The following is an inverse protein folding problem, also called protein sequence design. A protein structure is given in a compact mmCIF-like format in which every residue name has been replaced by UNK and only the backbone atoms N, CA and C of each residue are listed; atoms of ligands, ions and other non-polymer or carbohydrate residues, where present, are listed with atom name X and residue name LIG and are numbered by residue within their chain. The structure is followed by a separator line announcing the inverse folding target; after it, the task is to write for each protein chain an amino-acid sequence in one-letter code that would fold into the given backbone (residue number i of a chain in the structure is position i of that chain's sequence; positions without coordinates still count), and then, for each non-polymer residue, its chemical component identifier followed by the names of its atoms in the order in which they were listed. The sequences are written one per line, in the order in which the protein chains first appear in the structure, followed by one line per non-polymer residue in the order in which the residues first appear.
data_IF_818461652173
#
_entry.id   IF_818461652173
#
_cell.length_a   1.000
_cell.length_b   1.000
_cell.length_c   1.000
_cell.angle_alpha   90.00
_cell.angle_beta   90.00
_cell.angle_gamma   90.00
#
_symmetry.space_group_name_H-M   'P 1'
#
loop_
_entity.id
_entity.type
_entity.pdbx_description
1 polymer ?
#
# COMPACT_ATOMS: atom_id res chain seq x y z
N UNK A 1 9.86 1.59 -7.47
CA UNK A 1 10.07 3.16 -6.78
C UNK A 1 10.23 4.18 -7.51
N UNK A 2 10.27 5.56 -8.01
CA UNK A 2 10.84 6.40 -8.59
C UNK A 2 12.22 6.59 -7.50
N UNK A 3 13.53 6.55 -8.47
CA UNK A 3 14.56 6.67 -7.29
C UNK A 3 14.84 8.17 -6.17
N UNK A 4 14.66 9.39 -7.03
CA UNK A 4 14.10 10.61 -6.08
C UNK A 4 13.37 10.34 -4.61
N UNK A 5 12.22 9.48 -4.77
CA UNK A 5 11.21 9.10 -3.93
C UNK A 5 12.45 7.91 -2.92
N UNK A 6 12.83 7.60 -3.31
CA UNK A 6 13.49 6.20 -2.18
C UNK A 6 14.81 6.73 -1.54
N UNK A 7 15.60 7.79 -2.30
CA UNK A 7 16.54 8.27 -1.99
C UNK A 7 16.06 9.49 -0.55
N UNK A 8 14.82 10.02 -0.89
CA UNK A 8 14.30 11.32 -0.22
C UNK A 8 13.77 10.38 1.11
N UNK A 9 12.65 9.47 0.84
CA UNK A 9 11.83 9.12 1.97
C UNK A 9 11.70 7.40 2.20
N UNK A 10 12.53 6.33 1.68
CA UNK A 10 12.71 5.77 1.81
C UNK A 10 13.52 4.94 2.72
N UNK A 11 14.91 5.47 2.05
CA UNK A 11 16.19 4.99 2.65
C UNK A 11 16.54 5.40 4.10
N UNK A 12 15.90 6.50 4.50
CA UNK A 12 15.72 6.48 5.81
C UNK A 12 14.79 5.55 6.88
N UNK A 13 13.89 5.23 6.40
CA UNK A 13 12.95 3.59 7.26
C UNK A 13 13.97 2.51 6.82
N UNK A 14 14.78 2.37 5.81
CA UNK A 14 14.98 1.46 5.30
C UNK A 14 16.15 0.74 6.48
N UNK A 15 16.96 2.11 6.68
CA UNK A 15 18.34 2.42 7.44
C UNK A 15 18.02 2.27 8.64
N UNK A 16 16.49 2.77 9.38
CA UNK A 16 16.04 2.63 10.66
C UNK A 16 15.98 0.57 11.02
N UNK A 17 15.33 -0.24 9.62
CA UNK A 17 15.33 -0.98 10.34
C UNK A 17 16.12 -1.84 10.06
N UNK A 18 17.08 -1.76 9.01
CA UNK A 18 18.31 -2.30 9.49
C UNK A 18 19.13 -2.08 10.94
N UNK A 19 18.83 -1.06 11.14
CA UNK A 19 19.55 -0.37 12.54
C UNK A 19 18.65 -1.25 13.59
N UNK A 20 17.80 -1.47 13.81
CA UNK A 20 17.07 -2.38 14.68
C UNK A 20 17.55 -3.69 14.22
N UNK A 21 17.61 -4.74 13.39
CA UNK A 21 18.35 -5.75 13.30
C UNK A 21 19.59 -6.23 13.58
N UNK A 22 20.27 -4.95 13.13
CA UNK A 22 21.68 -4.70 13.77
C UNK A 22 22.16 -3.77 14.48
N UNK A 23 22.19 -3.83 16.02
CA UNK A 23 22.05 -3.26 16.78
C UNK A 23 23.85 -2.93 16.72
N UNK A 24 24.53 -3.80 16.71
CA UNK A 24 26.17 -3.82 17.32
C UNK A 24 27.03 -4.46 16.33
N UNK A 25 26.28 -6.03 16.30
CA UNK A 25 26.78 -6.73 14.95
C UNK A 25 26.09 -7.90 14.91
N UNK A 26 26.48 -8.63 13.69
CA UNK A 26 25.77 -10.25 13.44
C UNK A 26 26.78 -10.96 13.93
N UNK A 27 26.40 -11.56 14.78
CA UNK A 27 27.43 -12.45 15.58
C UNK A 27 27.25 -13.93 14.45
N UNK A 28 26.32 -14.18 13.87
CA UNK A 28 26.58 -15.96 13.18
C UNK A 28 27.04 -15.36 12.25
N UNK A 29 27.26 -14.04 11.38
CA UNK A 29 27.87 -13.84 10.28
C UNK A 29 29.65 -13.45 10.83
N UNK A 30 29.63 -13.13 11.95
CA UNK A 30 31.41 -12.19 12.16
C UNK A 30 31.94 -13.75 12.61
N UNK A 31 31.23 -15.01 12.89
CA UNK A 31 32.00 -16.30 13.86
C UNK A 31 32.10 -17.30 12.00
N UNK A 32 31.30 -17.13 11.52
CA UNK A 32 31.55 -17.91 10.06
C UNK A 32 32.29 -17.05 8.94
N UNK A 33 32.44 -15.72 9.00
CA UNK A 33 32.85 -15.26 8.29
C UNK A 33 34.02 -14.04 8.28
N UNK A 34 34.94 -14.07 9.33
CA UNK A 34 36.37 -13.29 9.57
C UNK A 34 36.65 -12.43 8.62
N UNK A 35 36.33 -13.06 7.87
CA UNK A 35 37.11 -11.83 6.23
C UNK A 35 35.86 -11.63 5.20
N UNK A 36 36.48 -10.48 4.51
CA UNK A 36 35.30 -10.11 2.93
C UNK A 36 35.39 -11.32 2.24
N UNK A 37 34.69 -11.45 1.65
CA UNK A 37 34.22 -12.77 0.71
C UNK A 37 33.20 -12.19 -0.39
N UNK A 38 33.46 -12.60 -1.55
CA UNK A 38 32.77 -12.39 -2.46
C UNK A 38 31.83 -13.63 -2.84
N UNK A 39 30.12 -13.67 -3.08
CA UNK A 39 29.64 -14.46 -3.30
C UNK A 39 28.13 -14.21 -3.60
N UNK A 40 27.29 -15.09 -4.35
CA UNK A 40 26.04 -15.28 -4.73
C UNK A 40 24.88 -16.14 -3.99
N UNK A 41 23.92 -15.46 -3.74
CA UNK A 41 22.67 -15.58 -3.37
C UNK A 41 21.44 -15.97 -3.93
N UNK A 42 20.79 -16.81 -4.37
CA UNK A 42 19.36 -16.85 -5.47
C UNK A 42 18.28 -16.19 -4.59
N UNK A 43 17.52 -15.61 -5.24
CA UNK A 43 15.71 -15.13 -4.56
C UNK A 43 15.15 -15.99 -5.27
N UNK A 44 14.22 -16.58 -4.40
CA UNK A 44 13.79 -17.81 -5.02
C UNK A 44 11.95 -17.26 -4.32
N UNK A 45 11.00 -17.75 -5.28
CA UNK A 45 9.39 -17.33 -4.93
C UNK A 45 9.11 -18.83 -4.47
N UNK A 46 8.53 -18.86 -3.15
CA UNK A 46 7.90 -20.09 -2.35
C UNK A 46 6.08 -19.97 -2.57
N UNK A 47 5.85 -18.91 -2.63
CA UNK A 47 4.36 -18.99 -3.19
C UNK A 47 4.16 -18.05 -4.38
N UNK A 48 2.83 -18.71 -5.01
CA UNK A 48 2.28 -17.82 -6.27
C UNK A 48 1.68 -16.73 -5.78
N UNK A 49 2.10 -15.71 -6.68
CA UNK A 49 1.68 -14.00 -6.56
C UNK A 49 1.96 -12.94 -6.88
N UNK A 50 1.62 -12.09 -6.96
CA UNK A 50 2.17 -10.59 -7.56
C UNK A 50 3.64 -9.92 -6.89
N UNK A 51 4.70 -10.19 -7.47
CA UNK A 51 5.81 -9.11 -6.75
C UNK A 51 5.59 -7.95 -6.85
N UNK A 52 5.86 -7.36 -5.63
CA UNK A 52 6.26 -5.83 -5.44
C UNK A 52 6.99 -5.26 -4.48
N UNK A 53 8.00 -4.41 -4.68
CA UNK A 53 9.23 -3.85 -3.99
C UNK A 53 10.71 -4.65 -4.03
N UNK A 54 10.81 -4.93 -5.43
CA UNK A 54 12.13 -5.35 -5.73
C UNK A 54 13.41 -4.61 -5.49
N UNK A 55 12.87 -3.05 -5.77
CA UNK A 55 13.78 -1.92 -6.20
C UNK A 55 14.33 -1.50 -4.37
N UNK A 56 13.48 -1.66 -4.00
CA UNK A 56 13.12 -2.08 -1.74
C UNK A 56 13.93 -2.65 -1.38
N UNK A 57 13.95 -4.11 -2.08
CA UNK A 57 14.81 -5.42 -1.64
C UNK A 57 16.25 -4.84 -2.08
N UNK A 58 16.86 -4.76 -3.05
CA UNK A 58 18.14 -3.90 -4.00
C UNK A 58 18.68 -3.39 -2.77
N UNK A 59 17.54 -2.24 -2.62
CA UNK A 59 18.24 -1.17 -1.60
C UNK A 59 18.82 -1.49 -0.53
N UNK A 60 18.09 -2.32 0.07
CA UNK A 60 18.27 -2.95 1.24
C UNK A 60 19.95 -3.21 1.37
N UNK A 61 20.55 -3.86 0.07
CA UNK A 61 21.73 -4.32 0.44
C UNK A 61 22.94 -2.97 -0.09
N UNK A 62 22.36 -2.16 -0.84
CA UNK A 62 23.55 -1.28 -1.54
C UNK A 62 23.17 -0.20 -0.32
N UNK A 63 22.34 -0.20 0.68
CA UNK A 63 22.85 0.79 1.91
C UNK A 63 23.85 0.25 2.61
N UNK A 64 23.99 -1.64 2.89
CA UNK A 64 25.27 -2.35 3.55
C UNK A 64 26.23 -1.56 2.86
N UNK A 65 26.40 -1.86 1.38
CA UNK A 65 27.40 -1.78 0.85
C UNK A 65 26.89 -1.57 -0.90
N UNK A 66 27.51 -0.41 -1.34
CA UNK A 66 27.10 -0.02 -2.95
C UNK A 66 27.88 -0.92 -4.05
N UNK A 67 28.82 -1.27 -3.84
CA UNK A 67 29.00 -2.74 -4.75
C UNK A 67 28.34 -3.88 -4.85
N UNK A 68 27.05 -3.74 -3.84
CA UNK A 68 26.38 -5.05 -3.88
C UNK A 68 25.85 -4.78 -5.15
N UNK A 69 24.99 -6.20 -6.01
CA UNK A 69 24.97 -6.28 -7.30
C UNK A 69 23.71 -7.01 -7.30
N UNK A 70 22.88 -6.67 -7.88
CA UNK A 70 21.16 -7.58 -7.83
C UNK A 70 20.80 -7.72 -9.38
N UNK A 71 20.60 -8.83 -9.64
CA UNK A 71 19.91 -9.20 -10.93
C UNK A 71 18.70 -9.71 -10.82
N UNK A 72 17.62 -8.88 -11.34
CA UNK A 72 16.21 -9.54 -11.20
C UNK A 72 15.63 -10.26 -12.90
N UNK A 73 14.82 -11.57 -12.82
CA UNK A 73 14.31 -11.77 -13.87
C UNK A 73 12.84 -11.87 -13.56
N UNK A 74 12.84 -11.11 -13.10
CA UNK A 74 11.31 -10.18 -12.98
C UNK A 74 10.91 -8.92 -12.46
N UNK A 75 10.06 -8.31 -12.85
CA UNK A 75 9.48 -6.66 -12.41
C UNK A 75 8.74 -6.91 -11.70
N UNK A 76 8.16 -5.47 -11.10
CA UNK A 76 7.23 -5.40 -9.94
C UNK A 76 5.93 -5.43 -10.76
N UNK A 77 4.89 -6.12 -10.20
CA UNK A 77 3.48 -6.12 -11.04
C UNK A 77 3.90 -7.42 -11.94
N UNK A 78 5.04 -8.10 -11.98
CA UNK A 78 4.66 -9.52 -12.57
C UNK A 78 4.02 -10.47 -11.96
N UNK A 79 3.18 -11.73 -11.92
CA UNK A 79 2.84 -12.72 -11.56
C UNK A 79 4.01 -13.45 -11.43
N UNK A 80 4.54 -14.26 -10.20
CA UNK A 80 5.33 -14.90 -9.69
C UNK A 80 5.14 -16.49 -9.46
N UNK A 81 6.00 -17.65 -9.97
CA UNK A 81 5.34 -18.79 -9.33
C UNK A 81 6.26 -19.41 -8.68
N UNK A 82 5.48 -21.00 -7.76
CA UNK A 82 6.54 -21.12 -6.56
C UNK A 82 7.90 -21.91 -7.52
N UNK A 83 9.18 -21.81 -6.75
CA UNK A 83 9.98 -22.59 -7.58
C UNK A 83 10.59 -21.31 -8.32
N UNK A 84 10.44 -20.36 -8.74
CA UNK A 84 10.54 -19.27 -9.91
C UNK A 84 11.78 -18.71 -9.32
N UNK A 85 12.98 -18.49 -9.81
CA UNK A 85 14.29 -17.98 -9.94
C UNK A 85 13.78 -16.84 -10.23
N UNK A 86 13.98 -15.64 -9.27
CA UNK A 86 13.40 -14.32 -9.38
C UNK A 86 14.62 -13.01 -9.64
N UNK A 87 15.55 -13.69 -8.95
CA UNK A 87 16.81 -12.80 -9.47
C UNK A 87 17.81 -13.34 -8.32
N UNK A 88 19.21 -12.91 -8.41
CA UNK A 88 20.38 -13.29 -7.75
C UNK A 88 21.12 -11.74 -7.38
N UNK A 89 21.42 -12.05 -5.94
CA UNK A 89 22.29 -10.92 -5.49
C UNK A 89 23.66 -11.41 -5.04
N UNK A 90 24.66 -10.62 -5.74
CA UNK A 90 26.08 -10.66 -5.72
C UNK A 90 26.60 -9.79 -4.70
N UNK A 91 27.29 -10.23 -3.80
CA UNK A 91 28.30 -9.03 -2.82
C UNK A 91 29.31 -9.33 -2.12
N UNK A 92 29.94 -9.08 -0.80
CA UNK A 92 30.20 -9.64 0.23
C UNK A 92 29.35 -10.56 0.97
N UNK A 93 29.46 -11.49 1.13
CA UNK A 93 28.65 -12.78 1.85
C UNK A 93 28.13 -11.94 2.86
N UNK A 94 29.28 -11.30 3.90
CA UNK A 94 28.68 -10.64 5.42
C UNK A 94 27.22 -9.95 4.73
N UNK A 95 27.36 -9.12 4.00
CA UNK A 95 26.63 -8.00 3.84
C UNK A 95 25.18 -8.88 3.11
N UNK A 96 24.99 -9.79 2.23
CA UNK A 96 24.10 -10.84 1.88
C UNK A 96 23.46 -11.32 3.16
N UNK A 97 24.12 -11.93 3.84
CA UNK A 97 23.56 -12.56 5.38
C UNK A 97 22.75 -11.46 5.98
N UNK A 98 24.06 -10.37 6.36
CA UNK A 98 23.03 -9.33 7.23
C UNK A 98 22.08 -8.78 6.86
N UNK A 99 21.90 -8.07 5.51
CA UNK A 99 20.72 -7.75 4.84
C UNK A 99 19.47 -8.97 4.49
N UNK A 100 19.84 -9.98 4.65
CA UNK A 100 18.91 -11.09 4.52
C UNK A 100 17.26 -10.42 4.89
N UNK A 101 17.32 -10.40 6.17
CA UNK A 101 15.56 -10.49 6.85
C UNK A 101 15.11 -9.51 6.85
N UNK A 102 15.77 -8.30 6.65
CA UNK A 102 15.18 -6.77 6.29
C UNK A 102 14.35 -6.54 4.97
N UNK A 103 15.58 -7.20 3.78
CA UNK A 103 15.42 -7.10 2.67
C UNK A 103 14.34 -7.89 2.17
N UNK A 104 13.92 -9.37 2.93
CA UNK A 104 12.85 -10.34 2.55
C UNK A 104 11.71 -9.85 3.39
N UNK A 105 12.31 -9.07 4.68
CA UNK A 105 10.47 -8.37 5.26
C UNK A 105 10.19 -7.65 4.21
N UNK A 106 10.39 -6.30 3.88
CA UNK A 106 9.97 -5.46 2.80
C UNK A 106 9.18 -6.45 1.38
N UNK A 107 9.77 -7.08 1.29
CA UNK A 107 9.54 -7.76 -0.33
C UNK A 107 8.06 -8.88 -0.18
N UNK A 108 8.31 -9.11 0.88
CA UNK A 108 7.46 -10.06 1.05
C UNK A 108 6.21 -9.45 1.55
N UNK A 109 6.53 -8.54 2.99
CA UNK A 109 5.23 -7.59 2.82
C UNK A 109 4.28 -6.99 1.80
N UNK A 110 5.42 -6.00 0.59
CA UNK A 110 4.91 -5.47 -0.39
C UNK A 110 4.12 -6.29 -1.32
N UNK A 111 4.68 -7.77 -1.38
CA UNK A 111 4.35 -8.49 -2.48
C UNK A 111 3.15 -9.11 -1.98
N UNK A 112 2.90 -9.50 -0.46
CA UNK A 112 1.68 -10.08 -0.30
C UNK A 112 0.45 -8.83 -0.20
N UNK A 113 0.62 -7.38 -0.13
CA UNK A 113 -0.07 -6.27 -0.29
C UNK A 113 -0.80 -6.45 -1.98
N UNK A 114 0.73 -6.62 -2.37
CA UNK A 114 0.44 -6.74 -4.27
C UNK A 114 -1.12 -7.73 -4.47
N UNK A 115 -0.49 -9.16 -3.78
CA UNK A 115 -1.44 -10.23 -4.30
C UNK A 115 -2.85 -10.01 -4.37
N UNK A 116 -2.80 -9.66 -2.49
CA UNK A 116 -4.27 -9.83 -2.33
C UNK A 116 -4.82 -8.79 -2.26
N UNK A 117 -4.40 -6.97 -3.27
CA UNK A 117 -4.94 -6.19 -3.68
C UNK A 117 -5.55 -6.54 -5.44
N UNK A 118 -4.41 -7.24 -6.00
CA UNK A 118 -4.85 -7.66 -7.03
C UNK A 118 -5.83 -8.74 -7.60
N UNK A 119 -5.92 -9.89 -6.39
CA UNK A 119 -6.44 -10.59 -6.15
C UNK A 119 -8.36 -9.73 -5.88
N UNK A 120 -8.76 -8.49 -5.62
CA UNK A 120 -9.56 -8.18 -4.77
C UNK A 120 -10.04 -6.94 -6.09
N UNK A 121 -8.75 -6.28 -7.22
CA UNK A 121 -8.71 -5.59 -8.38
C UNK A 121 -9.53 -6.35 -9.61
N UNK A 122 -9.44 -7.59 -9.41
CA UNK A 122 -9.68 -8.74 -10.75
C UNK A 122 -10.87 -8.75 -10.81
N UNK A 123 -11.78 -8.96 -9.83
CA UNK A 123 -13.11 -8.82 -9.08
C UNK A 123 -14.04 -7.54 -9.71
N UNK A 124 -13.09 -6.09 -9.72
CA UNK A 124 -13.64 -4.83 -10.28
C UNK A 124 -13.73 -5.00 -11.77
N UNK A 125 -13.02 -6.00 -12.64
CA UNK A 125 -12.70 -5.71 -13.68
C UNK A 125 -14.28 -6.01 -14.90
N UNK A 126 -13.87 -3.99 -15.34
CA UNK A 126 -15.45 -4.30 -16.46
C UNK A 126 -16.30 -3.47 -15.28
N UNK A 127 -16.23 -3.37 -14.55
CA UNK A 127 -16.84 -2.04 -13.52
C UNK A 127 -16.25 -0.67 -13.89
N UNK A 128 -17.04 0.95 -13.57
CA UNK A 128 -16.40 1.84 -13.84
C UNK A 128 -15.64 2.04 -12.20
N UNK A 129 -15.85 1.15 -11.04
CA UNK A 129 -15.20 1.48 -10.01
C UNK A 129 -13.78 1.27 -9.81
N UNK A 130 -13.47 2.31 -8.70
CA UNK A 130 -11.92 2.32 -8.45
C UNK A 130 -11.74 1.93 -7.28
N UNK A 131 -10.76 0.74 -7.00
CA UNK A 131 -10.26 0.23 -6.11
C UNK A 131 -9.27 1.15 -5.25
N UNK A 132 -9.78 1.44 -3.96
CA UNK A 132 -8.78 2.51 -3.21
C UNK A 132 -8.18 1.80 -1.82
N UNK A 133 -7.16 2.02 -1.57
CA UNK A 133 -6.65 2.00 -0.14
C UNK A 133 -7.51 3.23 0.58
N UNK A 134 -6.60 2.96 2.29
CA UNK A 134 -6.87 3.81 3.03
C UNK A 134 -5.64 4.29 3.91
N UNK A 135 -5.61 4.91 4.81
CA UNK A 135 -4.49 5.47 6.00
C UNK A 135 -4.73 4.26 6.92
N UNK A 136 -4.99 3.46 6.53
CA UNK A 136 -4.72 2.13 7.79
C UNK A 136 -3.57 1.18 7.33
N UNK A 137 -2.65 1.98 7.43
CA UNK A 137 -1.11 1.86 7.00
C UNK A 137 -0.20 0.75 8.33
N UNK A 138 0.55 0.34 8.20
CA UNK A 138 1.75 0.15 9.85
C UNK A 138 2.27 1.51 9.53
N UNK A 139 2.29 2.11 10.88
CA UNK A 139 3.12 3.12 10.97
C UNK A 139 4.58 2.98 9.96
N UNK A 140 4.85 4.03 9.61
CA UNK A 140 6.41 4.34 9.10
C UNK A 140 6.17 3.59 7.77
N UNK A 141 5.40 2.76 7.28
CA UNK A 141 5.12 1.63 6.29
C UNK A 141 5.13 2.11 5.08
N UNK A 142 4.04 3.23 5.16
CA UNK A 142 3.10 3.79 4.27
C UNK A 142 3.52 3.46 2.67
N UNK A 143 4.55 4.32 2.75
CA UNK A 143 5.22 4.60 1.40
C UNK A 143 5.07 3.17 0.43
N UNK A 144 5.75 2.22 1.30
CA UNK A 144 6.04 1.16 0.60
C UNK A 144 4.48 0.05 0.53
N UNK A 145 3.64 0.56 1.77
CA UNK A 145 2.50 -0.11 1.61
C UNK A 145 1.61 0.19 -0.03
N UNK A 146 1.47 1.50 0.10
CA UNK A 146 0.60 2.14 -0.90
C UNK A 146 1.32 2.30 -2.41
N UNK A 147 2.92 1.85 -2.39
CA UNK A 147 3.64 1.24 -3.77
C UNK A 147 3.08 -0.06 -4.18
N UNK A 148 2.96 -0.99 -3.14
CA UNK A 148 2.32 -2.25 -3.42
C UNK A 148 0.85 -2.51 -4.11
N UNK A 149 -0.17 -1.40 -3.11
CA UNK A 149 -0.98 -1.38 -3.67
C UNK A 149 -1.41 -1.34 -5.20
N UNK A 150 -0.58 -0.05 -5.53
CA UNK A 150 -0.90 0.32 -7.12
C UNK A 150 -0.21 -0.56 -7.68
N UNK A 151 1.10 -1.08 -7.59
CA UNK A 151 1.53 -2.67 -8.04
C UNK A 151 0.86 -3.62 -8.41
N UNK A 152 -0.40 -3.78 -7.46
CA UNK A 152 -1.69 -5.03 -7.07
C UNK A 152 -2.63 -4.50 -8.21
N UNK A 153 -2.75 -3.42 -8.59
CA UNK A 153 -3.80 -3.06 -10.02
C UNK A 153 -5.14 -1.76 -8.45
N UNK A 154 -4.71 -1.57 -7.89
CA UNK A 154 -5.33 -0.59 -6.81
C UNK A 154 -5.13 0.57 -6.96
N UNK A 155 -5.85 1.74 -6.54
CA UNK A 155 -5.16 2.85 -6.61
C UNK A 155 -5.33 3.38 -4.96
N UNK A 156 -4.69 5.01 -4.71
CA UNK A 156 -4.36 5.29 -3.83
C UNK A 156 -5.08 6.37 -3.37
N UNK A 157 -6.07 6.11 -2.05
CA UNK A 157 -6.40 7.53 -1.51
C UNK A 157 -5.61 8.32 -1.20
N UNK A 158 -5.81 9.27 -0.36
CA UNK A 158 -5.16 10.46 -0.07
C UNK A 158 -4.32 9.78 0.91
N UNK A 159 -2.49 10.14 0.77
CA UNK A 159 -2.06 9.66 1.49
C UNK A 159 -1.64 10.19 2.94
N UNK A 160 -2.07 11.29 3.32
CA UNK A 160 -1.63 11.77 4.75
C UNK A 160 -2.90 12.76 4.81
N UNK A 161 -2.67 13.51 5.78
CA UNK A 161 -3.93 14.64 6.49
C UNK A 161 -3.44 15.85 5.32
N UNK A 162 -2.58 16.29 5.06
CA UNK A 162 -2.14 17.45 4.20
C UNK A 162 -2.26 17.23 2.51
N UNK A 163 -2.58 15.77 2.17
CA UNK A 163 -3.08 15.83 0.66
C UNK A 163 -4.64 16.02 -0.07
N UNK A 164 -5.54 15.21 1.31
CA UNK A 164 -6.70 16.06 0.99
C UNK A 164 -7.95 16.25 1.88
N UNK A 165 -9.23 16.84 2.16
CA UNK A 165 -9.89 17.06 2.94
C UNK A 165 -10.59 15.95 3.12
N UNK A 166 -10.82 15.32 4.08
CA UNK A 166 -12.03 14.39 4.50
C UNK A 166 -12.41 14.74 5.72
N UNK A 167 -13.62 15.18 5.55
CA UNK A 167 -14.58 15.60 6.77
C UNK A 167 -15.68 14.46 7.71
N UNK A 168 -14.77 13.99 8.85
CA UNK A 168 -15.73 12.94 9.64
C UNK A 168 -16.66 13.11 10.53
N UNK A 169 -17.28 12.23 11.64
CA UNK A 169 -18.04 12.57 12.47
C UNK A 169 -17.58 13.88 13.08
N UNK A 170 -16.30 13.27 13.81
CA UNK A 170 -15.40 14.77 14.53
C UNK A 170 -15.35 15.83 14.29
N UNK A 171 -15.25 16.47 12.71
CA UNK A 171 -14.80 17.15 12.61
C UNK A 171 -16.45 18.04 12.56
N UNK A 172 -17.30 17.00 11.89
CA UNK A 172 -18.68 18.03 11.43
C UNK A 172 -19.35 18.20 13.04
N UNK A 173 -19.02 17.44 14.08
CA UNK A 173 -19.12 17.78 15.46
C UNK A 173 -18.92 18.64 16.05
N UNK A 174 -17.47 18.84 15.55
CA UNK A 174 -17.05 20.13 16.21
C UNK A 174 -17.12 21.24 15.24
N UNK A 175 -17.29 21.62 13.53
CA UNK A 175 -18.12 22.92 12.90
C UNK A 175 -19.70 22.86 13.18
N UNK A 176 -20.57 21.98 13.64
CA UNK A 176 -21.61 21.89 14.47
C UNK A 176 -22.63 21.16 13.11
N UNK A 177 -22.42 21.34 11.61
CA UNK A 177 -23.05 20.89 10.71
C UNK A 177 -21.70 20.08 9.42
N UNK A 178 -22.51 19.24 8.80
CA UNK A 178 -21.61 19.29 7.26
C UNK A 178 -22.08 20.83 6.68
N UNK A 179 -22.87 21.55 6.60
CA UNK A 179 -22.72 22.82 5.63
C UNK A 179 -21.64 23.24 6.61
N UNK A 180 -21.43 24.09 7.34
CA UNK A 180 -20.74 24.18 8.28
C UNK A 180 -19.13 23.82 7.98
N UNK A 181 -18.82 22.52 8.32
CA UNK A 181 -17.98 21.69 7.99
C UNK A 181 -17.29 22.16 6.34
N UNK A 182 -17.93 22.17 5.89
CA UNK A 182 -17.96 22.40 3.87
C UNK A 182 -17.28 23.73 3.91
N UNK A 183 -18.21 24.59 4.27
CA UNK A 183 -17.89 25.67 4.09
C UNK A 183 -16.48 26.00 4.28
N UNK A 184 -16.08 26.08 5.62
CA UNK A 184 -15.05 25.94 6.30
C UNK A 184 -13.77 25.19 5.48
N UNK A 185 -14.00 24.63 5.38
CA UNK A 185 -13.23 23.65 4.26
C UNK A 185 -12.74 24.17 3.19
N UNK A 186 -13.90 24.97 2.80
CA UNK A 186 -13.46 25.78 0.75
C UNK A 186 -13.26 27.02 1.26
N UNK A 187 -13.24 27.71 2.26
CA UNK A 187 -12.78 29.12 2.69
C UNK A 187 -11.21 28.86 2.64
N UNK A 188 -10.46 27.27 3.49
CA UNK A 188 -8.89 27.12 3.86
C UNK A 188 -8.35 26.66 3.09
N UNK A 189 -8.85 25.59 2.12
CA UNK A 189 -8.06 25.13 1.61
C UNK A 189 -7.80 25.48 -0.07
N UNK A 190 -7.15 25.20 -0.71
CA UNK A 190 -6.89 25.75 -2.01
C UNK A 190 -7.67 24.79 -3.13
N UNK A 191 -7.82 25.92 -3.78
CA UNK A 191 -9.55 25.45 -4.71
C UNK A 191 -9.03 24.34 -5.32
N UNK A 192 -7.51 23.90 -5.82
CA UNK A 192 -7.17 22.46 -6.22
C UNK A 192 -7.76 20.97 -5.49
N UNK A 193 -8.27 21.38 -4.17
CA UNK A 193 -8.41 20.28 -3.87
C UNK A 193 -10.20 20.13 -3.22
N UNK A 194 -10.09 18.68 -3.60
CA UNK A 194 -11.76 17.78 -3.72
C UNK A 194 -12.13 18.07 -1.84
N UNK A 195 -13.14 18.54 -1.63
CA UNK A 195 -13.99 17.92 -0.35
C UNK A 195 -14.71 16.82 -0.27
N UNK A 196 -14.43 16.04 0.76
CA UNK A 196 -15.18 14.53 1.06
C UNK A 196 -15.54 14.60 1.90
N UNK A 197 -16.84 14.13 2.38
CA UNK A 197 -17.54 14.18 3.03
C UNK A 197 -17.99 12.79 3.81
N UNK A 198 -17.53 12.19 5.05
CA UNK A 198 -18.42 10.71 5.52
C UNK A 198 -19.53 11.28 6.06
N UNK A 199 -20.46 10.13 5.42
CA UNK A 199 -21.46 10.04 6.13
C UNK A 199 -22.17 8.84 6.60
N UNK A 200 -23.07 8.80 7.17
CA UNK A 200 -23.38 7.50 7.73
C UNK A 200 -25.31 7.06 7.42
N UNK A 201 -25.80 8.50 7.25
CA UNK A 201 -27.12 8.53 6.87
C UNK A 201 -28.00 9.22 5.66
N UNK A 202 -29.49 9.00 5.51
CA UNK A 202 -29.62 9.66 4.15
C UNK A 202 -29.84 11.19 4.59
N UNK A 203 -30.29 11.73 5.76
CA UNK A 203 -30.40 13.51 5.48
C UNK A 203 -29.08 13.99 5.47
N UNK A 204 -28.06 13.02 5.90
CA UNK A 204 -26.51 13.44 6.25
C UNK A 204 -25.88 13.72 4.63
N UNK A 205 -26.07 13.14 3.88
CA UNK A 205 -25.98 12.62 2.23
C UNK A 205 -27.06 13.74 1.54
N UNK A 206 -28.02 14.21 2.24
CA UNK A 206 -28.82 15.31 1.19
C UNK A 206 -27.76 16.65 1.71
N UNK A 207 -27.88 16.91 3.66
CA UNK A 207 -27.16 17.98 3.43
C UNK A 207 -25.33 18.10 3.05
N UNK A 208 -24.68 17.20 2.47
CA UNK A 208 -23.78 17.12 2.03
C UNK A 208 -23.60 17.42 0.44
N UNK A 209 -24.90 16.96 -0.07
CA UNK A 209 -24.74 17.16 -1.95
C UNK A 209 -25.52 18.81 -1.43
N UNK A 210 -25.94 19.06 -0.92
CA UNK A 210 -26.62 20.96 -0.75
C UNK A 210 -25.32 22.12 -0.21
N UNK A 211 -24.54 21.03 0.53
CA UNK A 211 -23.15 22.12 0.87
C UNK A 211 -22.23 22.19 -0.06
N UNK A 212 -22.54 21.24 -0.85
CA UNK A 212 -21.45 20.98 -2.32
C UNK A 212 -20.17 20.26 -1.98
N UNK A 213 -20.37 19.19 -1.54
CA UNK A 213 -19.15 18.36 -1.57
C UNK A 213 -18.53 17.77 -2.54
N UNK A 214 -17.30 17.41 -3.04
CA UNK A 214 -16.67 17.14 -4.42
C UNK A 214 -17.13 15.29 -4.15
N UNK A 215 -16.89 14.90 -3.21
CA UNK A 215 -17.14 13.14 -3.13
C UNK A 215 -17.81 13.20 -1.63
N UNK A 216 -18.95 12.07 -1.83
CA UNK A 216 -19.38 11.74 -0.67
C UNK A 216 -19.26 10.15 -0.58
N UNK A 217 -19.18 9.83 1.06
CA UNK A 217 -17.98 8.31 1.40
C UNK A 217 -19.54 8.24 2.42
N UNK A 218 -20.28 6.73 1.72
CA UNK A 218 -21.06 6.23 2.43
C UNK A 218 -20.51 5.01 3.41
N UNK A 219 -20.34 5.61 4.38
CA UNK A 219 -19.74 4.63 5.63
C UNK A 219 -20.78 3.76 6.38
N UNK A 220 -20.36 2.17 6.45
CA UNK A 220 -21.05 1.06 6.89
C UNK A 220 -22.58 1.61 6.67
N UNK A 221 -23.18 1.84 5.57
CA UNK A 221 -24.28 1.91 5.25
C UNK A 221 -24.88 0.29 4.87
N UNK A 222 -26.46 0.18 5.00
CA UNK A 222 -26.97 -0.91 4.27
C UNK A 222 -27.03 -1.32 2.64
N UNK A 223 -27.04 -1.73 2.07
CA UNK A 223 -26.83 -1.82 0.51
C UNK A 223 -28.29 -1.07 0.28
N UNK A 224 -28.88 -1.12 0.35
CA UNK A 224 -30.38 -0.32 0.24
C UNK A 224 -30.16 1.08 -0.14
N UNK A 225 -29.80 1.17 1.56
CA UNK A 225 -29.74 2.95 2.33
C UNK A 225 -28.29 3.48 0.92
N UNK A 226 -27.34 2.71 0.95
CA UNK A 226 -26.83 2.83 -0.08
C UNK A 226 -27.16 3.61 -1.74
N UNK A 227 -28.20 2.49 -2.04
CA UNK A 227 -28.62 2.53 -3.48
C UNK A 227 -29.84 4.14 -3.51
N UNK A 228 -30.21 4.10 -1.97
CA UNK A 228 -31.40 5.79 -2.23
C UNK A 228 -30.28 6.66 -1.71
N UNK A 229 -28.81 6.52 -1.05
CA UNK A 229 -27.90 7.30 -0.99
C UNK A 229 -27.39 7.68 -2.73
N UNK A 230 -27.54 7.00 -3.35
CA UNK A 230 -26.53 7.24 -4.81
C UNK A 230 -27.42 7.82 -5.88
N UNK A 231 -29.17 7.57 -5.38
CA UNK A 231 -30.20 8.11 -6.39
C UNK A 231 -30.17 9.70 -5.50
N UNK A 232 -29.97 10.07 -4.32
CA UNK A 232 -30.51 10.93 -3.66
C UNK A 232 -28.73 12.25 -4.35
N UNK A 233 -28.09 11.58 -4.18
CA UNK A 233 -26.53 12.38 -5.08
C UNK A 233 -26.90 12.49 -6.51
N UNK A 234 -27.27 11.86 -7.33
CA UNK A 234 -27.74 12.04 -8.42
C UNK A 234 -26.74 12.69 -9.36
N UNK A 235 -25.23 12.02 -9.06
CA UNK A 235 -24.03 12.49 -9.94
C UNK A 235 -24.02 13.93 -9.61
N UNK A 236 -24.45 14.69 -8.44
CA UNK A 236 -24.08 15.66 -7.84
C UNK A 236 -22.65 15.62 -7.45
N UNK A 237 -22.06 14.62 -6.98
CA UNK A 237 -20.67 14.45 -6.26
C UNK A 237 -20.27 13.16 -6.58
N UNK A 238 -18.80 12.80 -6.52
CA UNK A 238 -18.37 10.98 -6.72
C UNK A 238 -18.89 10.67 -5.41
N UNK A 239 -18.87 8.99 -5.80
CA UNK A 239 -19.33 8.26 -4.91
C UNK A 239 -18.75 7.50 -4.18
N UNK A 240 -18.48 7.28 -3.07
CA UNK A 240 -17.30 6.18 -2.58
C UNK A 240 -17.98 5.28 -1.56
N UNK A 241 -17.80 3.93 -1.40
CA UNK A 241 -18.05 3.12 -0.42
C UNK A 241 -17.27 3.17 0.48
N UNK A 242 -17.54 3.03 1.59
CA UNK A 242 -16.30 2.54 3.08
C UNK A 242 -17.19 1.44 3.90
N UNK A 243 -16.38 1.16 4.96
CA UNK A 243 -16.65 0.48 6.37
C UNK A 243 -16.62 -1.36 5.82
N UNK A 244 -15.51 -2.42 6.45
CA UNK A 244 -15.78 -3.21 6.42
C UNK A 244 -15.73 -3.72 5.08
N UNK A 245 -15.06 -3.06 3.86
CA UNK A 245 -15.11 -3.88 2.42
C UNK A 245 -13.53 -5.05 2.07
N UNK A 246 -14.36 -6.30 2.10
CA UNK A 246 -13.56 -7.18 2.00
C UNK A 246 -13.48 -8.15 0.38
N UNK A 247 -13.27 -8.78 0.45
CA UNK A 247 -12.97 -10.33 -0.99
C UNK A 247 -14.32 -10.25 -1.19
N UNK A 248 -15.35 -10.70 -0.21
CA UNK A 248 -16.18 -11.70 0.55
C UNK A 248 -17.21 -10.97 -0.36
N UNK A 249 -17.34 -9.41 0.18
CA UNK A 249 -18.94 -8.83 -0.06
C UNK A 249 -18.20 -7.56 -1.26
N UNK A 250 -17.23 -7.49 -2.28
CA UNK A 250 -16.93 -6.38 -2.61
C UNK A 250 -17.66 -6.39 -4.45
N UNK A 251 -18.31 -7.40 -4.82
CA UNK A 251 -19.29 -7.96 -5.71
C UNK A 251 -20.87 -7.28 -5.40
N UNK A 252 -21.13 -7.31 -4.44
CA UNK A 252 -22.36 -6.50 -3.77
C UNK A 252 -21.84 -5.27 -3.85
N UNK A 253 -20.75 -4.30 -3.88
CA UNK A 253 -21.20 -3.16 -3.82
C UNK A 253 -20.51 -2.65 -5.14
N UNK A 254 -20.02 -3.67 -6.23
CA UNK A 254 -19.94 -3.23 -7.46
C UNK A 254 -21.33 -3.16 -8.00
N UNK A 255 -22.46 -3.50 -7.90
CA UNK A 255 -23.67 -3.72 -8.70
C UNK A 255 -24.53 -2.39 -8.28
N UNK A 256 -23.59 -1.64 -7.22
CA UNK A 256 -24.08 -0.24 -6.55
C UNK A 256 -24.05 0.95 -7.92
N UNK A 257 -22.78 0.50 -8.83
CA UNK A 257 -22.29 1.46 -9.55
C UNK A 257 -21.25 2.65 -8.73
N UNK A 258 -21.13 2.78 -7.64
CA UNK A 258 -20.09 3.76 -7.23
C UNK A 258 -18.87 4.14 -7.80
N UNK A 259 -18.01 5.44 -7.64
CA UNK A 259 -16.94 5.55 -8.63
C UNK A 259 -15.83 4.85 -7.84
N UNK A 260 -15.98 5.07 -6.89
CA UNK A 260 -15.18 4.64 -5.73
C UNK A 260 -15.45 3.09 -4.79
N UNK A 261 -14.64 2.17 -3.96
CA UNK A 261 -14.04 1.40 -3.06
C UNK A 261 -12.98 1.54 -2.37
N UNK A 262 -13.46 2.14 -1.12
CA UNK A 262 -11.90 1.94 -0.58
C UNK A 262 -11.92 1.00 0.94
N UNK A 263 -10.71 0.26 0.95
CA UNK A 263 -10.57 -0.97 1.58
C UNK A 263 -9.15 -0.56 2.47
N UNK A 264 -9.61 -0.78 3.74
CA UNK A 264 -8.05 -0.89 5.06
C UNK A 264 -7.34 -2.51 4.87
N UNK A 265 -8.18 -3.13 4.19
CA UNK A 265 -7.97 -4.82 4.72
C UNK A 265 -6.59 -5.00 3.84
N UNK A 266 -7.18 -4.45 2.33
CA UNK A 266 -5.88 -4.34 1.61
C UNK A 266 -4.13 -4.09 1.81
N UNK A 267 -4.34 -3.52 2.93
CA UNK A 267 -3.29 -2.81 3.95
C UNK A 267 -2.83 -3.62 5.55
N UNK A 268 -3.95 -3.51 6.03
CA UNK A 268 -3.59 -4.00 7.44
C UNK A 268 -4.22 -5.60 7.59
N UNK A 269 -4.85 -5.81 6.31
CA UNK A 269 -5.14 -7.53 6.80
C UNK A 269 -4.35 -8.67 5.66
N UNK A 270 -4.00 -8.26 4.73
CA UNK A 270 -3.13 -8.73 3.53
C UNK A 270 -2.12 -9.37 4.52
N UNK A 271 -1.99 -10.92 4.40
CA UNK A 271 -0.59 -11.61 4.29
C UNK A 271 0.53 -11.59 3.63
N UNK A 272 1.64 -12.13 4.47
CA UNK A 272 2.82 -11.81 3.73
C UNK A 272 3.27 -12.65 2.22
N UNK A 273 3.93 -12.67 1.34
CA UNK A 273 4.17 -13.91 0.17
C UNK A 273 5.40 -14.57 0.55
N UNK A 274 5.44 -15.94 0.62
CA UNK A 274 6.60 -16.82 1.12
C UNK A 274 7.52 -16.38 -0.34
N UNK A 275 9.13 -15.90 0.25
CA UNK A 275 9.81 -15.40 -0.64
C UNK A 275 11.71 -15.79 0.24
N UNK A 276 12.33 -16.60 -0.18
CA UNK A 276 13.59 -16.65 0.38
C UNK A 276 14.68 -16.48 -0.19
N UNK A 277 15.94 -16.32 0.01
CA UNK A 277 17.31 -16.37 -0.05
C UNK A 277 17.81 -17.86 -0.20
N UNK A 278 18.57 -18.52 -1.44
CA UNK A 278 18.76 -20.02 -0.77
C UNK A 278 19.71 -19.95 -1.76
N UNK A 279 20.99 -21.15 -1.57
CA UNK A 279 22.14 -21.51 -2.45
C UNK A 279 23.12 -20.41 -2.50
N UNK A 280 23.11 -20.04 -0.94
CA UNK A 280 24.60 -18.75 -1.03
C UNK A 280 25.92 -19.68 -1.19
N UNK A 281 27.13 -19.31 -2.19
CA UNK A 281 28.24 -19.83 -2.59
C UNK A 281 29.16 -18.42 -2.49
N UNK A 282 30.00 -19.09 -2.41
CA UNK A 282 31.41 -18.06 -2.48
C UNK A 282 31.64 -18.14 -4.30
N UNK A 283 32.00 -16.90 -4.94
CA UNK A 283 32.79 -16.82 -5.97
C UNK A 283 34.08 -17.19 -5.83
N UNK A 284 34.61 -18.06 -6.79
CA UNK A 284 36.28 -18.29 -7.02
C UNK A 284 36.89 -17.18 -6.89
#
# INVERSE_FOLDING_TARGET
MNQITMKLNADKLIMMALQEDITSEDVSTNAVMPKAQKGKVDLICKQDGIIAGLDVYARVFTLLDDSTEVEFFCKDGDEVKTGQLMGIVTGDIRVLLSGERVALNYLQRMSGIATYTHEVAELLKGSKTTLLDTRKTTPNCRIFEKYAVRVGGGSNHRYNLSDGVLLKDNHIGAAGSITNAVRMAKEYVPFVRKIEVEVETLDQVKEAVEAGADIIMLDNMTTDQMRAAIDLIDGRAETECSGNVTKENIERLISLGVDYISSGALTHSSPIMDISMKNLHAEE
#
